data_IF_819722767424
#
_entry.id   IF_819722767424
#
_cell.length_a   1.000
_cell.length_b   1.000
_cell.length_c   1.000
_cell.angle_alpha   90.00
_cell.angle_beta   90.00
_cell.angle_gamma   90.00
#
_symmetry.space_group_name_H-M   'P 1'
#
loop_
_entity.id
_entity.type
_entity.pdbx_description
1 polymer ?
#
# COMPACT_ATOMS: atom_id res chain seq x y z
N UNK A 1 -19.83 -4.46 28.47
CA UNK A 1 -19.47 -3.86 28.23
C UNK A 1 -18.30 -4.45 26.82
N UNK A 2 -17.98 -3.69 25.42
CA UNK A 2 -17.41 -3.98 24.17
C UNK A 2 -15.75 -4.34 24.38
N UNK A 3 -15.31 -3.56 25.54
CA UNK A 3 -13.75 -3.89 25.19
C UNK A 3 -13.66 -5.07 26.67
N UNK A 4 -12.44 -5.95 25.74
CA UNK A 4 -11.97 -7.39 25.93
C UNK A 4 -11.96 -7.45 27.31
N UNK A 5 -11.41 -6.29 27.89
CA UNK A 5 -11.09 -6.19 29.40
C UNK A 5 -11.86 -5.99 30.77
N UNK A 6 -13.15 -5.75 30.20
CA UNK A 6 -13.76 -4.67 31.26
C UNK A 6 -15.28 -5.53 31.48
N UNK A 7 -15.15 -6.13 32.27
CA UNK A 7 -16.21 -6.64 33.13
C UNK A 7 -17.52 -6.07 33.18
N UNK A 8 -17.36 -4.54 32.98
CA UNK A 8 -18.98 -4.11 33.88
C UNK A 8 -19.95 -4.12 32.33
N UNK A 9 -21.36 -4.65 32.79
CA UNK A 9 -22.47 -4.81 32.48
C UNK A 9 -23.03 -3.29 32.03
N UNK A 10 -23.59 -3.61 30.60
CA UNK A 10 -24.00 -2.08 30.71
C UNK A 10 -25.47 -2.57 30.12
N UNK A 11 -26.37 -1.87 31.59
CA UNK A 11 -27.93 -1.98 30.82
C UNK A 11 -28.27 -1.59 29.49
N UNK A 12 -29.28 -2.52 29.30
CA UNK A 12 -30.13 -2.06 27.71
C UNK A 12 -31.13 -1.06 27.95
N UNK A 13 -30.59 0.10 27.04
CA UNK A 13 -31.34 0.78 26.55
C UNK A 13 -32.14 1.07 25.41
N UNK A 14 -32.58 -0.18 24.85
CA UNK A 14 -33.38 -0.24 23.35
C UNK A 14 -31.99 -0.37 22.56
N UNK A 15 -32.55 0.33 20.86
CA UNK A 15 -31.73 -0.11 19.76
C UNK A 15 -30.69 0.56 19.35
N UNK A 16 -30.43 1.59 20.67
CA UNK A 16 -29.02 2.89 20.64
C UNK A 16 -27.96 2.20 21.89
N UNK A 17 -27.87 0.54 22.13
CA UNK A 17 -27.37 0.24 23.04
C UNK A 17 -26.05 1.10 22.53
N UNK A 18 -25.42 1.64 24.15
CA UNK A 18 -24.00 2.04 23.84
C UNK A 18 -23.01 0.52 24.02
N UNK A 19 -21.90 0.38 23.35
CA UNK A 19 -21.27 -0.74 22.87
C UNK A 19 -20.37 -0.62 24.50
N UNK A 20 -19.72 0.97 24.75
CA UNK A 20 -18.58 0.77 25.74
C UNK A 20 -19.40 1.62 27.29
N UNK A 21 -19.15 1.43 28.15
CA UNK A 21 -19.42 1.66 29.43
C UNK A 21 -18.42 3.39 29.44
N UNK A 22 -19.14 4.15 30.78
CA UNK A 22 -18.74 5.40 30.83
C UNK A 22 -16.90 5.55 30.82
N UNK A 23 -17.10 4.69 32.01
CA UNK A 23 -15.32 4.71 31.92
C UNK A 23 -14.45 3.89 30.86
N UNK A 24 -14.86 3.21 30.54
CA UNK A 24 -13.75 2.75 28.94
C UNK A 24 -13.90 3.89 27.98
N UNK A 25 -15.29 4.64 27.43
CA UNK A 25 -15.14 5.79 27.23
C UNK A 25 -14.11 6.96 27.61
N UNK A 26 -14.51 7.56 28.41
CA UNK A 26 -13.27 8.48 29.16
C UNK A 26 -11.83 7.75 29.23
N UNK A 27 -12.22 6.97 29.21
CA UNK A 27 -10.29 6.45 29.09
C UNK A 27 -10.05 6.44 27.86
N UNK A 28 -10.84 6.18 26.74
CA UNK A 28 -10.27 5.73 25.28
C UNK A 28 -10.31 7.70 24.85
N UNK A 29 -11.17 8.35 25.55
CA UNK A 29 -11.05 9.81 24.90
C UNK A 29 -9.47 10.56 25.74
N UNK A 30 -9.60 10.37 27.14
CA UNK A 30 -8.14 10.71 27.36
C UNK A 30 -7.19 10.17 26.44
N UNK A 31 -7.31 8.82 25.99
CA UNK A 31 -6.00 8.22 25.85
C UNK A 31 -5.59 8.29 23.77
N UNK A 32 -6.83 9.14 23.25
CA UNK A 32 -7.05 9.67 22.05
C UNK A 32 -6.34 11.23 22.38
N UNK A 33 -6.97 11.96 23.46
CA UNK A 33 -6.16 13.44 23.58
C UNK A 33 -4.75 13.69 23.95
N UNK A 34 -4.57 13.06 24.53
CA UNK A 34 -2.80 11.99 24.92
C UNK A 34 -1.88 12.00 23.18
N UNK A 35 -2.51 10.67 22.79
CA UNK A 35 -1.95 10.73 21.25
C UNK A 35 -1.82 11.97 20.35
N UNK A 36 -2.53 13.07 20.53
CA UNK A 36 -3.13 13.78 19.60
C UNK A 36 -2.09 15.11 20.04
N UNK A 37 -2.01 15.57 21.23
CA UNK A 37 -0.76 16.28 21.89
C UNK A 37 0.40 15.71 21.54
N UNK A 38 0.73 14.38 21.78
CA UNK A 38 2.30 13.79 21.45
C UNK A 38 2.54 13.94 19.98
N UNK A 39 1.54 14.18 19.01
CA UNK A 39 1.58 14.36 17.54
C UNK A 39 1.71 16.03 17.30
N UNK A 40 1.06 16.63 18.28
CA UNK A 40 1.34 18.32 17.92
C UNK A 40 2.96 18.90 18.39
N UNK A 41 3.06 18.16 19.68
CA UNK A 41 4.36 18.03 20.24
C UNK A 41 5.80 18.05 19.19
N UNK A 42 4.89 16.83 18.69
CA UNK A 42 6.40 16.49 17.57
C UNK A 42 6.74 16.89 16.18
N UNK A 43 5.33 17.91 16.09
CA UNK A 43 5.35 18.71 14.83
C UNK A 43 6.07 19.94 15.56
N UNK A 44 5.05 20.65 16.22
CA UNK A 44 6.22 21.46 16.87
C UNK A 44 8.00 21.52 17.37
N UNK A 45 8.61 20.24 17.60
CA UNK A 45 10.09 19.89 17.63
C UNK A 45 10.22 20.10 16.33
N UNK A 46 9.92 19.86 15.40
CA UNK A 46 10.06 19.49 13.90
C UNK A 46 10.34 20.76 13.12
N UNK A 47 9.63 21.79 13.24
CA UNK A 47 9.43 23.28 13.03
C UNK A 47 10.34 23.55 13.45
N UNK A 48 10.74 24.15 14.72
CA UNK A 48 11.65 24.19 15.82
C UNK A 48 12.98 24.01 15.01
N UNK A 49 13.53 22.98 14.70
CA UNK A 49 14.18 22.21 14.45
C UNK A 49 14.96 23.16 12.69
N UNK A 50 13.77 23.36 11.92
CA UNK A 50 13.29 23.65 10.54
C UNK A 50 13.98 25.40 11.14
N UNK A 51 13.36 26.03 11.48
CA UNK A 51 13.91 27.26 11.80
C UNK A 51 15.45 27.34 12.36
N UNK A 52 15.80 26.44 13.13
CA UNK A 52 17.18 26.80 13.33
C UNK A 52 17.70 26.35 12.79
N UNK A 53 17.91 25.36 11.55
CA UNK A 53 18.56 25.79 10.36
C UNK A 53 18.77 26.55 9.48
N UNK A 54 17.61 27.70 9.56
CA UNK A 54 17.51 28.70 8.71
C UNK A 54 18.28 29.60 9.13
N UNK A 55 18.24 29.81 10.35
CA UNK A 55 18.92 30.90 11.19
C UNK A 55 20.17 30.66 11.26
N UNK A 56 21.36 29.55 11.04
CA UNK A 56 22.57 29.37 11.45
C UNK A 56 23.34 30.54 10.56
N UNK A 57 24.22 31.14 11.21
CA UNK A 57 25.00 32.14 10.35
C UNK A 57 26.23 31.65 9.26
N UNK A 58 26.20 31.37 8.24
CA UNK A 58 27.13 31.40 7.30
C UNK A 58 28.46 31.58 8.11
N UNK A 59 29.30 30.45 8.40
CA UNK A 59 30.56 30.76 8.56
C UNK A 59 31.56 30.53 7.68
N UNK A 60 32.21 31.63 7.00
CA UNK A 60 33.42 31.74 6.04
C UNK A 60 33.66 30.46 5.45
N UNK A 61 33.05 30.51 4.18
CA UNK A 61 33.64 29.73 2.76
C UNK A 61 34.81 30.05 2.55
N UNK A 62 36.35 29.30 3.49
CA UNK A 62 37.75 28.88 2.57
C UNK A 62 37.46 28.27 1.86
N UNK A 63 37.10 28.57 0.51
CA UNK A 63 38.13 28.44 -0.73
C UNK A 63 39.37 27.80 -0.30
N UNK A 64 40.05 26.87 -0.79
CA UNK A 64 41.59 26.28 -1.58
C UNK A 64 41.31 25.55 -2.01
N UNK A 65 42.03 25.83 -3.57
CA UNK A 65 41.98 24.99 -4.77
C UNK A 65 43.35 23.98 -4.78
N UNK A 66 43.45 23.13 -5.91
CA UNK A 66 44.56 22.63 -6.13
C UNK A 66 45.76 21.52 -5.57
N UNK A 67 46.08 20.70 -5.84
CA UNK A 67 45.65 19.57 -6.80
C UNK A 67 47.13 18.47 -6.35
N UNK A 68 46.85 17.45 -7.65
CA UNK A 68 47.53 16.03 -7.96
C UNK A 68 47.40 15.28 -7.47
N UNK A 69 46.98 14.23 -8.31
CA UNK A 69 47.74 12.71 -8.54
C UNK A 69 47.81 11.34 -7.63
N UNK A 70 47.21 10.69 -8.52
CA UNK A 70 47.64 8.94 -8.79
C UNK A 70 48.27 8.67 -7.27
N UNK A 71 48.18 7.26 -6.55
CA UNK A 71 49.04 6.29 -6.62
C UNK A 71 47.53 4.88 -6.62
N UNK A 72 48.10 3.78 -7.36
CA UNK A 72 47.46 2.38 -6.90
C UNK A 72 48.01 1.88 -5.52
N UNK A 73 47.12 0.77 -4.68
CA UNK A 73 47.17 -0.26 -3.99
C UNK A 73 45.79 -0.73 -3.35
N UNK A 74 46.16 -1.76 -3.08
CA UNK A 74 45.09 -3.34 -2.57
C UNK A 74 45.33 -2.71 -1.05
N UNK A 75 44.12 -2.73 -0.70
CA UNK A 75 43.25 -3.60 0.81
C UNK A 75 42.21 -3.12 1.37
N UNK A 76 41.16 -3.66 2.02
CA UNK A 76 40.23 -3.29 2.33
C UNK A 76 40.56 -3.45 3.94
N UNK A 77 39.63 -3.18 5.26
CA UNK A 77 38.55 -2.64 5.60
C UNK A 77 38.39 -1.45 5.96
N UNK A 78 36.92 -0.94 5.79
CA UNK A 78 36.40 -0.50 6.72
C UNK A 78 35.63 1.02 6.46
N UNK A 79 34.10 1.35 6.82
CA UNK A 79 33.78 2.00 7.09
C UNK A 79 32.92 3.32 5.98
N UNK A 80 32.34 2.93 4.69
CA UNK A 80 31.71 3.68 4.17
C UNK A 80 30.21 4.83 4.71
N UNK A 81 30.67 5.96 4.94
CA UNK A 81 29.62 6.42 5.38
C UNK A 81 28.50 6.61 5.21
N UNK A 82 27.25 6.78 6.37
CA UNK A 82 25.79 6.58 5.70
C UNK A 82 25.63 8.17 4.89
N UNK A 83 25.35 8.25 3.79
CA UNK A 83 24.81 9.29 3.13
C UNK A 83 23.19 9.35 3.35
N UNK A 84 23.13 9.61 4.30
CA UNK A 84 21.37 10.44 4.68
C UNK A 84 21.22 11.47 3.43
N UNK A 85 20.81 10.51 2.48
CA UNK A 85 20.08 11.35 1.38
C UNK A 85 18.79 11.78 1.87
N UNK A 86 18.63 13.26 2.22
CA UNK A 86 17.17 13.62 2.28
C UNK A 86 15.94 13.14 1.45
N UNK A 87 14.94 12.83 1.52
CA UNK A 87 13.83 12.62 1.03
C UNK A 87 13.57 13.93 -0.03
N UNK A 88 14.16 13.26 -1.18
CA UNK A 88 13.99 14.52 -2.13
C UNK A 88 12.24 14.58 -1.97
N UNK A 89 12.28 15.97 -2.52
CA UNK A 89 10.56 16.51 -2.94
C UNK A 89 10.63 16.01 -4.02
N UNK A 90 10.26 14.70 -3.95
CA UNK A 90 9.55 14.31 -5.50
C UNK A 90 8.08 15.35 -5.60
N UNK A 91 8.54 16.01 -5.98
CA UNK A 91 7.16 16.90 -6.81
C UNK A 91 6.26 16.59 -7.16
N UNK A 92 5.17 16.54 -6.65
CA UNK A 92 3.79 16.33 -7.25
C UNK A 92 3.77 16.94 -8.88
N UNK A 93 4.61 16.54 -9.54
CA UNK A 93 4.53 16.83 -11.13
C UNK A 93 3.29 15.97 -11.48
N UNK A 94 2.23 16.50 -11.14
CA UNK A 94 1.29 15.42 -12.33
C UNK A 94 1.81 15.55 -13.95
N UNK A 95 2.55 14.33 -13.88
CA UNK A 95 2.68 13.98 -15.22
C UNK A 95 1.39 13.96 -15.94
N UNK A 96 1.21 14.85 -16.76
CA UNK A 96 0.26 15.52 -17.82
C UNK A 96 0.51 14.06 -18.96
N UNK A 97 -0.38 13.06 -18.53
CA UNK A 97 -0.98 11.91 -19.47
C UNK A 97 -1.28 13.15 -20.65
N UNK A 98 -0.76 12.47 -21.68
CA UNK A 98 -0.68 13.27 -23.61
C UNK A 98 -1.91 13.56 -23.83
N UNK A 99 -3.48 12.63 -22.95
CA UNK A 99 -5.06 12.42 -23.09
C UNK A 99 -5.34 12.73 -21.54
N UNK A 100 -6.10 13.84 -21.98
CA UNK A 100 -7.00 13.65 -20.53
C UNK A 100 -7.68 12.34 -20.04
N UNK A 101 -8.53 12.43 -18.84
CA UNK A 101 -9.03 11.27 -18.34
C UNK A 101 -10.41 11.07 -19.30
N UNK A 102 -9.95 9.64 -19.77
CA UNK A 102 -11.79 9.46 -20.35
C UNK A 102 -13.01 9.05 -18.83
N UNK A 103 -13.96 9.94 -19.14
CA UNK A 103 -15.29 9.74 -18.47
C UNK A 103 -15.77 8.39 -18.97
N UNK A 104 -16.28 7.62 -17.80
CA UNK A 104 -16.93 6.67 -18.14
C UNK A 104 -17.90 6.89 -16.96
N UNK A 105 -19.32 6.09 -17.86
CA UNK A 105 -20.49 6.05 -17.71
C UNK A 105 -21.06 5.34 -15.98
N UNK A 106 -20.04 3.96 -16.03
CA UNK A 106 -19.98 2.96 -14.63
C UNK A 106 -18.58 2.34 -14.69
N UNK A 107 -18.72 2.30 -13.37
CA UNK A 107 -17.28 1.41 -12.81
C UNK A 107 -17.54 0.35 -13.73
N UNK A 108 -18.41 -0.43 -14.10
CA UNK A 108 -18.12 -1.51 -15.33
C UNK A 108 -17.30 -1.48 -16.11
N UNK A 109 -18.04 0.06 -17.05
CA UNK A 109 -17.12 -0.10 -18.33
C UNK A 109 -15.64 0.84 -18.17
N UNK A 110 -15.72 1.11 -17.25
CA UNK A 110 -14.04 1.52 -16.67
C UNK A 110 -13.38 0.35 -16.21
N UNK A 111 -13.78 -0.63 -15.24
CA UNK A 111 -13.11 -1.84 -15.20
C UNK A 111 -12.96 -2.99 -16.82
N UNK A 112 -14.01 -2.70 -17.82
CA UNK A 112 -14.44 -3.18 -18.59
C UNK A 112 -13.02 -2.74 -19.43
N UNK A 113 -12.80 -1.47 -19.82
CA UNK A 113 -11.81 -0.85 -20.26
C UNK A 113 -10.06 -1.00 -19.91
N UNK A 114 -10.24 -1.23 -18.82
CA UNK A 114 -8.81 -1.32 -17.97
C UNK A 114 -8.53 -2.95 -18.35
N UNK A 115 -9.81 -3.90 -18.24
CA UNK A 115 -9.27 -5.26 -19.01
C UNK A 115 -9.02 -5.10 -20.13
N UNK A 116 -10.10 -4.52 -21.38
CA UNK A 116 -9.20 -4.49 -22.49
C UNK A 116 -8.23 -3.85 -23.05
N UNK A 117 -7.23 -2.35 -21.88
CA UNK A 117 -6.44 -2.14 -21.99
C UNK A 117 -5.22 -3.19 -21.63
N UNK A 118 -5.61 -4.48 -20.68
CA UNK A 118 -4.17 -5.50 -20.59
C UNK A 118 -3.98 -6.30 -21.63
N UNK A 119 -5.26 -6.45 -22.17
CA UNK A 119 -5.15 -7.55 -23.53
C UNK A 119 -4.40 -7.45 -24.47
N UNK A 120 -3.03 -8.01 -24.81
CA UNK A 120 -2.04 -7.69 -25.74
C UNK A 120 -0.74 -7.60 -25.25
N UNK A 121 -0.29 -7.25 -23.96
CA UNK A 121 1.07 -7.97 -23.66
C UNK A 121 1.91 -6.52 -24.04
N UNK A 122 1.00 -4.93 -24.46
CA UNK A 122 1.67 -4.00 -24.46
C UNK A 122 1.85 -2.91 -23.32
N UNK A 123 3.12 -2.13 -22.89
CA UNK A 123 2.82 -1.30 -22.31
C UNK A 123 1.45 -0.63 -22.21
N UNK A 124 0.78 -0.42 -20.66
CA UNK A 124 -0.33 0.07 -20.67
C UNK A 124 -0.08 1.60 -19.87
N UNK A 125 -0.76 2.64 -20.92
CA UNK A 125 -1.02 3.63 -19.70
C UNK A 125 -2.70 4.22 -20.28
N UNK A 126 -3.33 4.51 -19.05
CA UNK A 126 -4.61 4.26 -18.89
C UNK A 126 -4.70 5.18 -17.75
N UNK A 127 -5.72 6.19 -18.44
CA UNK A 127 -6.43 7.06 -17.55
C UNK A 127 -8.26 7.07 -17.87
N UNK A 128 -8.65 6.91 -16.79
CA UNK A 128 -10.07 6.73 -16.59
C UNK A 128 -10.38 7.66 -15.41
N UNK A 129 -12.05 8.01 -15.12
CA UNK A 129 -12.94 8.60 -14.30
C UNK A 129 -14.25 7.99 -14.92
N UNK A 130 -14.88 8.06 -13.09
CA UNK A 130 -16.27 7.52 -13.28
C UNK A 130 -16.80 8.17 -11.70
N UNK A 131 -17.74 8.38 -12.35
CA UNK A 131 -19.58 9.25 -11.05
C UNK A 131 -19.53 7.96 -10.65
N UNK A 132 -19.70 7.95 -9.12
CA UNK A 132 -20.71 7.10 -8.61
C UNK A 132 -21.47 7.45 -7.52
N UNK A 133 -22.37 6.61 -7.23
CA UNK A 133 -23.50 7.11 -5.91
C UNK A 133 -22.50 7.01 -4.56
N UNK A 134 -22.54 8.17 -4.17
CA UNK A 134 -22.33 8.15 -2.34
C UNK A 134 -23.10 6.94 -1.39
N UNK A 135 -22.37 6.35 -1.09
CA UNK A 135 -23.02 5.31 -0.04
C UNK A 135 -22.32 5.76 1.47
N UNK A 136 -23.31 5.96 2.55
CA UNK A 136 -22.28 6.40 3.67
C UNK A 136 -21.72 5.59 4.47
N UNK A 137 -22.10 3.92 4.18
CA UNK A 137 -21.28 2.98 5.25
C UNK A 137 -20.19 3.15 4.03
N UNK A 138 -19.75 3.68 2.98
CA UNK A 138 -18.27 3.25 2.76
C UNK A 138 -17.16 4.69 2.21
N UNK A 139 -15.94 4.68 3.47
CA UNK A 139 -15.49 5.93 3.57
C UNK A 139 -14.61 5.72 1.57
N UNK A 140 -14.02 6.96 1.51
CA UNK A 140 -13.05 6.95 0.29
C UNK A 140 -12.37 6.38 0.28
N UNK A 141 -11.43 5.85 1.33
CA UNK A 141 -10.27 5.39 2.29
C UNK A 141 -10.85 3.90 1.43
N UNK A 142 -11.84 3.53 1.66
CA UNK A 142 -12.26 2.20 1.68
C UNK A 142 -13.00 1.73 -0.17
N UNK A 143 -13.32 2.65 -0.77
CA UNK A 143 -13.47 2.81 -2.07
C UNK A 143 -12.16 2.61 -2.77
N UNK A 144 -11.07 3.22 -2.50
CA UNK A 144 -9.92 3.38 -2.91
C UNK A 144 -9.34 1.92 -2.84
N UNK A 145 -9.82 1.27 -1.64
CA UNK A 145 -8.91 -0.23 -1.68
C UNK A 145 -9.49 -0.66 -2.38
N UNK A 146 -11.30 -1.10 -2.69
CA UNK A 146 -11.84 -1.66 -3.38
C UNK A 146 -11.84 -1.93 -4.51
N UNK A 147 -11.21 -0.06 -5.56
CA UNK A 147 -10.95 -0.37 -6.69
C UNK A 147 -10.02 -1.12 -7.20
N UNK A 148 -8.47 -0.73 -5.95
CA UNK A 148 -7.08 -1.48 -6.20
C UNK A 148 -7.84 -2.85 -6.43
N UNK A 149 -8.39 -3.76 -5.69
CA UNK A 149 -8.39 -5.19 -5.27
C UNK A 149 -9.35 -5.61 -6.76
N UNK A 150 -10.37 -4.99 -7.35
CA UNK A 150 -10.84 -5.28 -8.34
C UNK A 150 -9.92 -5.12 -9.92
N UNK A 151 -9.02 -3.80 -9.97
CA UNK A 151 -7.80 -3.92 -10.93
C UNK A 151 -7.41 -4.93 -10.69
N UNK A 152 -6.88 -5.36 -9.44
CA UNK A 152 -5.83 -6.69 -9.23
C UNK A 152 -6.71 -8.24 -10.16
N UNK A 153 -7.90 -8.11 -9.76
CA UNK A 153 -9.08 -9.28 -9.90
C UNK A 153 -8.71 -9.34 -11.76
N UNK A 154 -9.26 -8.44 -12.37
CA UNK A 154 -9.53 -7.90 -13.37
C UNK A 154 -8.37 -8.38 -14.31
N UNK A 155 -6.89 -7.94 -14.23
CA UNK A 155 -5.34 -7.93 -14.68
C UNK A 155 -4.79 -8.72 -14.09
N UNK A 156 -5.28 -8.80 -12.82
CA UNK A 156 -4.16 -9.98 -12.62
C UNK A 156 -2.41 -9.58 -11.82
N UNK A 157 -2.52 -8.36 -11.78
CA UNK A 157 -1.37 -7.62 -11.71
C UNK A 157 -1.84 -7.28 -10.10
N UNK A 158 -1.08 -7.54 -9.03
CA UNK A 158 -1.08 -6.91 -7.40
C UNK A 158 -0.31 -5.78 -7.39
N UNK A 159 -0.74 -4.87 -6.66
CA UNK A 159 0.02 -3.15 -6.41
C UNK A 159 0.04 -3.37 -4.92
N UNK A 160 1.01 -2.92 -4.71
CA UNK A 160 1.48 -2.64 -3.20
C UNK A 160 1.29 -1.64 -2.79
N UNK A 161 1.03 -0.20 -1.68
CA UNK A 161 0.72 1.04 -1.57
C UNK A 161 1.98 1.77 -1.71
N UNK A 162 2.21 2.50 -2.02
CA UNK A 162 4.05 3.60 -1.75
C UNK A 162 3.10 4.99 -0.66
N UNK A 163 1.82 5.39 -0.84
CA UNK A 163 1.35 6.04 0.14
C UNK A 163 0.13 6.52 -0.15
N UNK A 164 -0.62 7.23 0.76
CA UNK A 164 -1.78 7.55 0.94
C UNK A 164 -1.83 9.39 1.52
N UNK A 165 -2.18 9.80 0.59
CA UNK A 165 -2.77 11.32 0.45
C UNK A 165 -4.08 11.53 0.89
N UNK A 166 -4.21 12.22 1.98
CA UNK A 166 -5.80 12.88 2.72
C UNK A 166 -5.51 14.02 1.78
N UNK A 167 -6.87 14.19 1.08
CA UNK A 167 -7.18 15.39 0.29
C UNK A 167 -8.24 16.03 1.16
N UNK A 168 -8.24 17.29 1.01
CA UNK A 168 -9.54 18.09 0.82
C UNK A 168 -11.22 17.51 1.14
N UNK A 169 -10.93 17.46 -0.31
CA UNK A 169 -11.98 16.63 -1.04
C UNK A 169 -12.38 15.11 -1.38
N UNK A 170 -11.35 14.33 -0.52
CA UNK A 170 -11.20 12.79 -0.27
C UNK A 170 -10.03 12.05 0.12
N UNK A 171 -9.48 11.35 -0.93
CA UNK A 171 -8.50 10.14 -0.23
C UNK A 171 -8.16 9.61 -1.71
N UNK A 172 -6.74 9.76 -2.18
CA UNK A 172 -5.51 9.05 -3.02
C UNK A 172 -4.81 8.63 -1.99
N UNK A 173 -4.31 7.58 -3.52
CA UNK A 173 -3.56 6.15 -2.68
C UNK A 173 -2.62 6.19 -4.22
N UNK A 174 -0.98 6.49 -4.32
CA UNK A 174 -0.73 5.51 -4.68
C UNK A 174 0.17 4.50 -4.97
N UNK A 175 0.33 3.66 -5.20
CA UNK A 175 0.36 1.49 -5.83
C UNK A 175 1.75 1.71 -6.83
N UNK A 176 2.39 0.90 -6.35
CA UNK A 176 3.55 0.34 -7.54
C UNK A 176 2.79 -1.19 -7.29
N UNK A 177 3.21 -1.85 -8.65
CA UNK A 177 3.71 -2.90 -9.25
C UNK A 177 4.29 -4.33 -7.92
N UNK A 178 3.45 -4.79 -7.49
CA UNK A 178 3.93 -5.60 -6.51
C UNK A 178 6.37 -6.50 -6.65
N UNK A 179 5.77 -6.79 -8.58
CA UNK A 179 7.06 -7.19 -8.66
C UNK A 179 8.08 -6.68 -9.30
N UNK A 180 7.85 -5.01 -9.21
CA UNK A 180 8.43 -4.43 -9.89
C UNK A 180 10.02 -3.99 -8.70
N UNK A 181 10.87 -4.06 -9.66
CA UNK A 181 11.90 -4.71 -9.21
C UNK A 181 12.60 -3.46 -8.53
N UNK A 182 13.04 -2.29 -9.55
CA UNK A 182 13.50 -1.24 -8.51
C UNK A 182 12.75 -0.72 -7.43
N UNK A 183 11.10 -1.26 -7.07
CA UNK A 183 10.62 -1.17 -5.63
C UNK A 183 10.77 -2.51 -4.86
N UNK A 184 11.78 -3.13 -4.95
CA UNK A 184 12.23 -4.29 -4.41
C UNK A 184 12.51 -3.65 -2.75
N UNK A 185 12.05 -4.26 -2.16
CA UNK A 185 12.42 -4.31 -0.41
C UNK A 185 13.34 -4.72 0.28
N UNK A 186 15.07 -3.80 0.18
CA UNK A 186 15.84 -5.01 0.86
C UNK A 186 15.34 -5.67 1.45
N UNK A 187 15.49 -7.36 1.71
CA UNK A 187 15.62 -8.09 2.98
C UNK A 187 16.64 -7.82 3.93
N UNK A 188 15.93 -7.87 5.18
CA UNK A 188 16.38 -7.36 6.48
C UNK A 188 16.66 -8.75 6.76
N UNK A 189 17.66 -9.15 6.95
CA UNK A 189 18.22 -10.67 8.26
C UNK A 189 17.74 -10.68 9.14
N UNK A 190 17.12 -11.80 9.70
CA UNK A 190 16.98 -12.09 11.10
C UNK A 190 18.30 -11.85 11.74
N UNK A 191 18.50 -10.68 12.78
CA UNK A 191 19.74 -10.64 13.89
C UNK A 191 19.35 -11.59 14.99
N UNK A 192 18.35 -13.01 15.03
CA UNK A 192 18.61 -13.86 15.94
C UNK A 192 19.01 -15.20 15.93
N UNK A 193 20.26 -15.04 16.77
CA UNK A 193 21.26 -16.22 16.79
C UNK A 193 20.91 -17.78 16.31
N UNK A 194 20.68 -18.26 15.40
CA UNK A 194 20.27 -19.76 14.66
C UNK A 194 19.20 -19.46 14.05
N UNK A 195 19.26 -18.00 13.38
CA UNK A 195 17.71 -17.79 12.52
C UNK A 195 18.74 -18.77 10.93
N UNK A 196 17.45 -20.07 11.00
CA UNK A 196 17.67 -20.31 9.74
C UNK A 196 16.67 -19.41 9.05
N UNK A 197 17.70 -18.72 7.59
CA UNK A 197 17.52 -18.18 6.29
C UNK A 197 16.44 -19.17 5.77
N UNK A 198 15.22 -18.78 5.39
CA UNK A 198 14.19 -19.20 5.01
C UNK A 198 14.94 -19.27 3.06
N UNK A 199 15.38 -20.04 2.39
CA UNK A 199 15.15 -20.68 0.89
C UNK A 199 13.79 -20.23 0.64
N UNK A 200 12.81 -18.94 0.81
CA UNK A 200 11.70 -19.05 0.19
C UNK A 200 12.17 -18.38 -1.18
N UNK A 201 12.22 -18.90 -2.41
CA UNK A 201 12.19 -18.53 -3.89
C UNK A 201 11.37 -17.86 -4.04
N UNK A 202 12.48 -16.15 -4.49
CA UNK A 202 11.73 -15.23 -4.37
C UNK A 202 10.43 -14.45 -5.05
N UNK A 203 9.85 -14.38 -5.95
CA UNK A 203 8.93 -13.71 -6.13
C UNK A 203 9.75 -13.22 -7.64
N UNK A 204 9.78 -13.30 -8.90
CA UNK A 204 9.95 -13.09 -10.04
C UNK A 204 9.75 -11.52 -9.89
N UNK A 205 10.78 -10.89 -10.55
CA UNK A 205 10.94 -9.13 -10.86
C UNK A 205 10.99 -8.67 -11.76
N UNK A 206 10.64 -7.42 -12.21
CA UNK A 206 10.64 -6.78 -13.27
C UNK A 206 11.02 -5.54 -13.72
N UNK A 207 11.44 -4.65 -14.00
CA UNK A 207 11.63 -3.61 -14.87
C UNK A 207 10.32 -2.71 -15.17
N UNK A 208 9.19 -3.34 -14.60
CA UNK A 208 8.07 -2.35 -15.20
C UNK A 208 7.54 -1.22 -14.96
N UNK A 209 8.67 -0.48 -14.13
CA UNK A 209 8.41 1.33 -13.98
C UNK A 209 6.91 1.66 -13.97
N UNK A 210 6.01 0.33 -12.40
CA UNK A 210 4.25 0.80 -12.59
C UNK A 210 4.12 1.83 -12.08
N UNK A 211 3.24 2.14 -12.43
CA UNK A 211 2.43 3.35 -11.49
C UNK A 211 0.76 3.43 -11.47
N UNK A 212 0.46 3.33 -9.96
CA UNK A 212 -1.02 3.53 -10.31
C UNK A 212 -1.78 3.97 -9.00
N UNK A 213 -2.49 4.94 -9.66
CA UNK A 213 -2.83 5.78 -8.96
C UNK A 213 -4.70 6.10 -8.94
N UNK A 214 -4.74 6.09 -7.60
CA UNK A 214 -6.03 6.10 -7.53
C UNK A 214 -6.82 6.90 -6.52
N UNK A 215 -7.53 7.88 -7.00
CA UNK A 215 -8.18 8.69 -6.07
C UNK A 215 -10.31 8.89 -5.87
N UNK A 216 -10.39 9.12 -4.87
CA UNK A 216 -11.75 8.78 -4.39
C UNK A 216 -12.32 10.61 -3.83
N UNK A 217 -12.90 11.40 -4.99
CA UNK A 217 -12.97 12.57 -4.89
C UNK A 217 -14.45 13.08 -4.59
N UNK A 218 -14.98 14.48 -3.28
CA UNK A 218 -16.23 14.59 -3.68
C UNK A 218 -17.00 15.02 -5.19
N UNK A 219 -17.66 14.30 -6.02
CA UNK A 219 -18.03 15.28 -7.10
C UNK A 219 -18.68 16.50 -6.99
N UNK A 220 -18.91 17.12 -8.19
CA UNK A 220 -19.57 18.23 -8.48
C UNK A 220 -20.87 18.45 -7.78
N UNK A 221 -21.77 16.76 -7.93
CA UNK A 221 -22.99 16.64 -7.21
C UNK A 221 -23.16 15.98 -5.80
N UNK A 222 -24.04 17.09 -5.21
CA UNK A 222 -24.06 16.42 -4.02
C UNK A 222 -24.84 15.29 -4.07
N UNK A 223 -24.16 14.24 -3.04
CA UNK A 223 -24.63 12.76 -3.10
C UNK A 223 -23.65 11.76 -4.44
N UNK A 224 -22.49 12.44 -5.34
CA UNK A 224 -21.90 11.49 -5.95
C UNK A 224 -20.40 11.91 -5.34
N UNK A 225 -19.59 10.46 -5.49
CA UNK A 225 -18.23 10.41 -5.44
C UNK A 225 -17.60 10.41 -7.06
N UNK A 226 -16.32 11.44 -7.50
CA UNK A 226 -15.81 10.83 -8.40
C UNK A 226 -13.94 10.08 -8.49
N UNK A 227 -14.67 8.82 -8.88
CA UNK A 227 -13.26 8.05 -8.93
C UNK A 227 -12.73 8.59 -9.98
N UNK A 228 -10.85 8.67 -10.09
CA UNK A 228 -10.09 8.56 -10.78
C UNK A 228 -9.09 7.58 -10.67
N UNK A 229 -8.49 6.78 -11.98
CA UNK A 229 -7.68 5.78 -11.86
C UNK A 229 -6.87 6.23 -12.87
N UNK A 230 -5.42 5.59 -12.53
CA UNK A 230 -4.49 6.39 -13.38
C UNK A 230 -3.38 5.01 -13.52
N UNK A 231 -2.94 4.46 -14.45
CA UNK A 231 -2.53 2.92 -14.54
C UNK A 231 -1.05 3.46 -15.80
N UNK A 232 -0.46 3.21 -15.66
CA UNK A 232 1.41 3.30 -16.36
C UNK A 232 1.59 1.36 -15.90
N UNK A 233 1.92 0.75 -16.90
CA UNK A 233 2.49 -0.04 -16.78
C UNK A 233 3.39 -0.56 -17.94
N UNK A 234 5.08 -0.19 -18.03
CA UNK A 234 5.80 -0.37 -19.14
C UNK A 234 5.75 -2.05 -19.80
N UNK A 235 6.30 -2.94 -18.83
CA UNK A 235 6.95 -4.02 -19.11
C UNK A 235 5.57 -5.11 -18.80
N UNK A 236 5.28 -5.82 -19.94
CA UNK A 236 4.80 -7.16 -19.82
C UNK A 236 5.60 -8.30 -18.78
N UNK A 237 5.18 -8.96 -17.80
CA UNK A 237 5.25 -9.62 -17.42
C UNK A 237 4.06 -10.71 -16.48
N UNK A 238 4.63 -11.53 -16.58
CA UNK A 238 2.95 -12.72 -15.96
C UNK A 238 2.28 -12.25 -14.61
N UNK A 239 1.16 -12.49 -15.07
CA UNK A 239 0.24 -11.66 -13.78
C UNK A 239 0.74 -12.66 -12.58
N UNK A 240 0.08 -11.98 -11.25
CA UNK A 240 0.33 -12.70 -10.11
C UNK A 240 -1.33 -13.91 -10.62
N UNK A 241 -0.54 -15.14 -10.44
CA UNK A 241 -1.64 -16.45 -10.37
C UNK A 241 -1.97 -16.27 -8.85
N UNK A 242 -3.82 -15.83 -9.06
CA UNK A 242 -4.71 -16.41 -7.65
C UNK A 242 -3.91 -17.47 -6.94
N UNK A 243 -3.98 -17.49 -5.78
CA UNK A 243 -3.27 -18.41 -4.68
C UNK A 243 -4.35 -18.85 -4.21
N UNK A 244 -5.81 -18.22 -4.33
CA UNK A 244 -6.79 -18.76 -3.11
C UNK A 244 -6.80 -19.84 -3.98
N UNK A 245 -7.42 -20.45 -2.42
CA UNK A 245 -7.82 -21.98 -2.19
C UNK A 245 -9.11 -22.29 -3.45
N UNK A 246 -9.24 -23.12 -4.77
CA UNK A 246 -10.20 -23.18 -5.00
C UNK A 246 -11.27 -23.44 -4.14
N UNK A 247 -12.49 -23.11 -4.28
CA UNK A 247 -13.70 -23.77 -3.20
C UNK A 247 -13.94 -25.16 -3.23
N UNK A 248 -14.12 -25.90 -4.00
CA UNK A 248 -13.84 -27.50 -3.62
C UNK A 248 -12.29 -28.17 -3.38
N UNK A 249 -11.40 -27.27 -3.25
CA UNK A 249 -10.24 -27.99 -2.56
C UNK A 249 -10.19 -27.35 -0.96
N UNK A 250 -10.91 -26.26 -0.56
CA UNK A 250 -11.39 -25.90 0.65
C UNK A 250 -12.66 -27.11 1.31
N UNK A 251 -13.60 -27.31 0.18
CA UNK A 251 -14.42 -28.31 0.63
C UNK A 251 -13.26 -29.71 1.30
N UNK A 252 -12.96 -30.05 0.26
CA UNK A 252 -11.91 -31.58 0.48
C UNK A 252 -11.25 -30.99 1.88
N UNK A 253 -10.50 -30.10 2.49
CA UNK A 253 -9.97 -29.63 3.42
C UNK A 253 -10.72 -30.02 4.96
N UNK A 254 -11.95 -29.51 4.74
CA UNK A 254 -12.87 -29.46 5.42
C UNK A 254 -13.42 -30.59 5.62
N UNK A 255 -14.06 -30.98 5.15
CA UNK A 255 -14.35 -32.65 5.42
C UNK A 255 -13.75 -33.58 5.74
N UNK A 256 -11.95 -33.49 5.58
CA UNK A 256 -10.87 -34.46 6.20
C UNK A 256 -10.38 -33.89 7.19
N UNK A 257 -10.41 -32.71 7.69
CA UNK A 257 -10.22 -32.28 9.15
C UNK A 257 -9.80 -32.89 9.93
N UNK A 258 -11.11 -33.54 10.33
CA UNK A 258 -11.55 -34.21 11.77
C UNK A 258 -10.58 -35.62 11.73
N UNK A 259 -10.23 -36.09 10.44
CA UNK A 259 -9.86 -37.34 10.11
C UNK A 259 -8.49 -37.81 9.60
N UNK A 260 -7.88 -36.51 9.20
CA UNK A 260 -6.60 -36.57 8.24
C UNK A 260 -5.67 -35.84 9.03
N UNK A 261 -4.52 -36.10 8.70
CA UNK A 261 -3.25 -34.82 8.50
C UNK A 261 -3.26 -33.74 7.40
N UNK A 262 -2.75 -32.88 7.63
CA UNK A 262 -2.20 -32.20 6.20
C UNK A 262 -1.68 -32.99 5.30
N UNK A 263 -0.68 -34.07 6.06
CA UNK A 263 0.11 -34.60 4.63
C UNK A 263 -0.81 -35.37 4.18
N UNK A 264 -1.55 -36.29 4.66
CA UNK A 264 -2.56 -37.01 4.27
C UNK A 264 -3.34 -36.24 3.39
N UNK A 265 -3.85 -35.41 3.53
CA UNK A 265 -5.18 -33.79 2.58
C UNK A 265 -4.64 -33.74 1.55
N UNK A 266 -3.56 -33.16 1.28
CA UNK A 266 -2.48 -31.92 0.28
C UNK A 266 -2.86 -33.57 -0.57
N UNK A 267 -1.96 -34.75 -0.68
CA UNK A 267 -2.14 -35.32 -2.03
C UNK A 267 -3.56 -35.19 -2.79
N UNK A 268 -4.77 -35.33 -2.12
CA UNK A 268 -6.12 -35.71 -2.30
C UNK A 268 -6.42 -34.32 -2.59
N UNK A 269 -6.05 -32.95 -2.19
CA UNK A 269 -6.33 -32.06 -3.03
C UNK A 269 -5.45 -31.73 -3.98
N UNK A 270 -4.25 -32.13 -4.69
CA UNK A 270 -3.32 -31.74 -5.23
C UNK A 270 -3.90 -33.16 -6.84
N UNK A 271 -4.13 -33.81 -6.12
CA UNK A 271 -5.20 -34.97 -7.20
C UNK A 271 -6.15 -34.04 -8.38
N UNK A 272 -6.91 -33.41 -7.21
CA UNK A 272 -8.03 -32.90 -8.19
C UNK A 272 -7.70 -31.36 -8.69
N UNK A 273 -6.56 -30.64 -7.94
CA UNK A 273 -6.23 -29.23 -8.17
C UNK A 273 -4.88 -29.16 -8.56
N UNK A 274 -4.36 -29.58 -9.66
CA UNK A 274 -2.68 -29.51 -9.45
C UNK A 274 -2.23 -28.26 -9.31
N UNK A 275 -3.22 -27.16 -9.39
CA UNK A 275 -2.14 -25.88 -9.55
C UNK A 275 -2.36 -25.54 -8.13
N UNK A 276 -2.64 -26.26 -6.79
CA UNK A 276 -2.38 -26.10 -5.74
C UNK A 276 -1.62 -27.04 -5.01
N UNK A 277 -0.39 -25.58 -4.91
CA UNK A 277 0.98 -26.14 -4.43
C UNK A 277 1.29 -25.99 -3.03
N UNK A 278 1.45 -26.92 -1.61
CA UNK A 278 2.13 -26.42 -0.46
C UNK A 278 3.02 -25.82 -0.36
#
# INVERSE_FOLDING_TARGET
CSQSKCKRLIPYIGPKTLKTCNTCRESNRKAQAATRKRKADQKDAKDARKRAREHSPETERVKRVEDASNVDKDASPAHGPNLDTPPGMESDEEEAASGGPVNFASLELLFQAIRGAFTGGKPVEFHGTCRIPEDPMVSDKERVKMTAHEIWKITGYRFKVKDNKMQVTGHKTRLWCCQDQARKLKSRPSQREGAKHRDTLGMDRYDCKSALRIACLSGDIAGEKKLRVYIKHDADHLPYYDVSLPPGAAAIIRENLEWHTPVEIAPKVRAQYPSVTA
#
